data_IF_413815733909
#
_entry.id   IF_413815733909
#
_cell.length_a   1.000
_cell.length_b   1.000
_cell.length_c   1.000
_cell.angle_alpha   90.00
_cell.angle_beta   90.00
_cell.angle_gamma   90.00
#
_symmetry.space_group_name_H-M   'P 1'
#
loop_
_entity.id
_entity.type
_entity.pdbx_description
1 polymer ?
#
# COMPACT_ATOMS: atom_id res chain seq x y z
N UNK A 1 15.65 -0.39 -10.15
CA UNK A 1 14.81 -0.17 -9.96
C UNK A 1 13.15 -0.50 -10.35
N UNK A 2 12.51 -1.35 -9.79
CA UNK A 2 11.20 -1.78 -10.92
C UNK A 2 10.01 -1.43 -9.82
N UNK A 3 9.52 -0.79 -10.48
CA UNK A 3 8.03 0.30 -10.33
C UNK A 3 7.06 -1.31 -10.25
N UNK A 4 6.23 -1.36 -9.25
CA UNK A 4 4.84 -2.08 -9.40
C UNK A 4 3.43 -1.25 -9.12
N UNK A 5 2.44 -1.58 -9.62
CA UNK A 5 0.98 -1.36 -9.13
C UNK A 5 0.86 -2.26 -7.62
N UNK A 6 0.12 -0.81 -7.40
CA UNK A 6 -0.28 -1.20 -5.83
C UNK A 6 -1.81 -0.17 -5.74
N UNK A 7 -2.64 -0.90 -5.10
CA UNK A 7 -3.90 -0.47 -4.48
C UNK A 7 -4.05 0.44 -3.35
N UNK A 8 -4.42 1.27 -3.37
CA UNK A 8 -4.23 2.26 -2.08
C UNK A 8 -5.43 1.37 -0.83
N UNK A 9 -6.69 0.86 -1.57
CA UNK A 9 -7.35 0.44 -0.86
C UNK A 9 -6.89 -1.05 -1.25
N UNK A 10 -6.30 -1.92 -0.74
CA UNK A 10 -6.99 -3.47 -0.96
C UNK A 10 -7.76 -4.24 -1.41
N UNK A 11 -7.76 -5.15 -2.68
CA UNK A 11 -8.65 -5.91 -3.19
C UNK A 11 -9.62 -6.27 -2.34
N UNK A 12 -8.47 -7.39 -1.20
CA UNK A 12 -9.25 -7.87 0.02
C UNK A 12 -10.15 -7.21 0.95
N UNK A 13 -9.93 -5.52 0.71
CA UNK A 13 -10.81 -4.61 1.77
C UNK A 13 -11.99 -3.86 0.97
N UNK A 14 -12.05 -4.79 -0.05
CA UNK A 14 -12.91 -3.46 -1.46
C UNK A 14 -12.72 -2.28 -2.49
N UNK A 15 -11.40 -2.67 -2.52
CA UNK A 15 -10.84 -1.63 -3.47
C UNK A 15 -10.73 -2.33 -4.97
N UNK A 16 -11.03 -1.55 -5.81
CA UNK A 16 -11.15 -1.69 -6.79
C UNK A 16 -9.96 -1.04 -8.15
N UNK A 17 -10.03 -1.31 -9.00
CA UNK A 17 -8.82 -1.50 -10.17
C UNK A 17 -8.93 -0.15 -10.66
N UNK A 18 -8.93 1.06 -10.19
CA UNK A 18 -9.38 2.04 -10.70
C UNK A 18 -8.29 2.90 -10.99
N UNK A 19 -8.37 4.36 -11.75
CA UNK A 19 -7.09 4.63 -11.73
C UNK A 19 -7.00 5.65 -10.37
N UNK A 20 -7.73 6.38 -9.73
CA UNK A 20 -7.88 6.53 -8.32
C UNK A 20 -7.69 5.96 -7.10
N UNK A 21 -6.99 4.11 -7.44
CA UNK A 21 -6.76 3.38 -6.03
C UNK A 21 -5.41 2.87 -6.89
N UNK A 22 -5.11 3.23 -7.76
CA UNK A 22 -3.59 2.17 -8.38
C UNK A 22 -2.87 3.57 -8.34
N UNK A 23 -1.63 3.38 -7.79
CA UNK A 23 -0.46 4.02 -7.73
C UNK A 23 1.35 3.45 -7.89
N UNK A 24 1.92 3.73 -8.37
CA UNK A 24 3.44 3.16 -8.58
C UNK A 24 3.48 3.00 -7.06
N UNK A 25 4.57 1.90 -6.90
CA UNK A 25 5.50 1.77 -5.55
C UNK A 25 6.37 0.84 -5.71
N UNK A 26 7.30 0.74 -4.93
CA UNK A 26 8.48 -0.03 -5.09
C UNK A 26 7.95 -1.63 -4.39
N UNK A 27 8.71 -2.78 -5.41
CA UNK A 27 8.12 -3.82 -4.47
C UNK A 27 8.49 -3.85 -3.03
N UNK A 28 9.35 -3.78 -2.62
CA UNK A 28 9.80 -4.05 -1.00
C UNK A 28 8.46 -2.96 -0.53
N UNK A 29 8.06 -2.08 -0.61
CA UNK A 29 7.23 -1.41 0.24
C UNK A 29 5.83 -1.43 -0.17
N UNK A 30 5.02 -2.12 -1.80
CA UNK A 30 4.22 -2.84 -1.60
C UNK A 30 3.92 -4.27 -0.73
N UNK A 31 5.33 -5.30 -1.04
CA UNK A 31 5.22 -6.01 0.14
C UNK A 31 4.88 -6.22 1.57
N UNK A 32 5.76 -5.07 2.16
CA UNK A 32 5.39 -4.71 3.28
C UNK A 32 3.83 -4.25 4.05
N UNK A 33 3.25 -3.05 2.40
CA UNK A 33 2.07 -2.50 2.93
C UNK A 33 1.10 -3.58 2.95
N UNK A 34 0.94 -4.71 2.03
CA UNK A 34 0.05 -6.03 2.02
C UNK A 34 -1.38 -5.84 1.92
N UNK A 35 -2.22 -5.86 3.06
CA UNK A 35 -3.29 -5.54 2.89
C UNK A 35 -4.16 -4.48 4.05
N UNK A 36 -3.06 -3.54 4.60
CA UNK A 36 -2.99 -2.73 5.35
C UNK A 36 -3.72 -1.51 4.11
N UNK A 37 -5.00 -1.07 5.11
CA UNK A 37 -5.37 0.42 4.63
C UNK A 37 -4.47 1.79 4.90
N UNK A 38 -4.22 2.97 4.26
CA UNK A 38 -3.47 4.20 4.50
C UNK A 38 -3.70 4.41 6.16
N UNK A 39 -4.37 4.50 6.79
CA UNK A 39 -4.30 4.71 8.44
C UNK A 39 -3.18 3.89 8.81
N UNK A 40 -3.10 2.11 9.14
CA UNK A 40 -2.44 1.46 9.41
C UNK A 40 -1.48 1.42 8.83
N UNK A 41 -1.16 1.52 8.01
CA UNK A 41 -0.11 1.92 7.15
C UNK A 41 0.96 3.48 7.37
N UNK A 42 0.36 3.90 7.84
CA UNK A 42 0.76 5.06 8.51
C UNK A 42 1.37 4.87 9.83
N UNK A 43 0.15 4.04 10.57
CA UNK A 43 0.75 3.94 11.90
C UNK A 43 2.34 2.50 11.92
N UNK A 44 1.97 1.90 11.07
CA UNK A 44 3.08 0.90 11.20
C UNK A 44 4.41 1.59 10.65
N UNK A 45 4.59 3.01 9.79
CA UNK A 45 5.76 3.69 10.40
C UNK A 45 6.04 4.60 11.20
N UNK A 46 4.87 4.93 12.21
CA UNK A 46 4.46 5.58 12.78
C UNK A 46 5.49 5.08 14.30
N UNK A 47 5.35 3.26 14.54
CA UNK A 47 5.76 2.54 15.31
C UNK A 47 7.29 1.87 14.62
N UNK A 48 7.66 2.48 13.80
CA UNK A 48 9.26 2.08 13.39
C UNK A 48 10.31 3.07 13.81
N UNK A 49 9.82 4.13 14.44
CA UNK A 49 10.57 5.13 14.82
C UNK A 49 10.96 4.44 16.47
N UNK A 50 12.15 4.32 16.16
CA UNK A 50 13.21 3.47 17.19
C UNK A 50 14.70 4.36 16.64
#
# INVERSE_FOLDING_TARGET
SSLTMDHVVPLVRGGRSIKNNLVPACKECNNKKKYLLPMEWEEYFKGRKE
#
